data_IF_068359071757
#
_entry.id   IF_068359071757
#
_cell.length_a   1.000
_cell.length_b   1.000
_cell.length_c   1.000
_cell.angle_alpha   90.00
_cell.angle_beta   90.00
_cell.angle_gamma   90.00
#
_symmetry.space_group_name_H-M   'P 1'
#
loop_
_entity.id
_entity.type
_entity.pdbx_description
1 polymer ?
#
# COMPACT_ATOMS: atom_id res chain seq x y z
N UNK A 1 11.78 -0.40 17.32
CA UNK A 1 11.03 0.95 16.63
C UNK A 1 9.65 0.77 18.00
N UNK A 2 9.81 2.43 18.36
CA UNK A 2 8.37 2.35 19.10
C UNK A 2 7.38 2.45 18.33
N UNK A 3 6.22 1.84 19.37
CA UNK A 3 5.21 1.53 18.51
C UNK A 3 4.57 3.30 18.74
N UNK A 4 3.90 3.78 17.80
CA UNK A 4 3.65 5.08 17.71
C UNK A 4 1.96 4.81 17.34
N UNK A 5 1.53 4.37 17.59
CA UNK A 5 0.32 3.93 17.18
C UNK A 5 -0.80 4.76 17.87
N UNK A 6 -0.78 4.48 18.99
CA UNK A 6 -1.21 5.10 20.29
C UNK A 6 -1.08 6.55 20.34
N UNK A 7 -0.44 7.17 19.15
CA UNK A 7 -0.44 8.75 19.52
C UNK A 7 -1.10 9.29 18.74
N UNK A 8 -2.21 10.41 19.87
CA UNK A 8 -3.30 11.35 19.24
C UNK A 8 -2.63 11.99 18.01
N UNK A 9 -3.24 12.24 16.83
CA UNK A 9 -2.66 12.95 15.72
C UNK A 9 -2.79 14.61 16.20
N UNK A 10 -3.97 15.33 17.16
CA UNK A 10 -4.10 16.44 17.42
C UNK A 10 -2.97 16.71 18.75
N UNK A 11 -2.14 15.77 18.71
CA UNK A 11 -1.17 16.18 19.93
C UNK A 11 0.08 16.97 19.19
N UNK A 12 -0.11 16.85 18.25
CA UNK A 12 1.51 17.49 17.17
C UNK A 12 0.89 18.99 17.16
N UNK A 13 1.27 20.15 17.87
CA UNK A 13 1.51 20.99 17.84
C UNK A 13 1.90 22.05 16.74
N UNK A 14 1.57 23.16 15.79
CA UNK A 14 1.81 23.65 15.59
C UNK A 14 2.77 23.16 13.98
N UNK A 15 1.60 22.10 13.55
CA UNK A 15 1.77 21.59 12.35
C UNK A 15 1.08 22.49 11.38
N UNK A 16 1.30 22.74 10.29
CA UNK A 16 0.14 23.22 8.65
C UNK A 16 -1.20 22.19 8.63
N UNK A 17 -1.43 22.65 8.07
CA UNK A 17 -2.77 21.82 7.72
C UNK A 17 -2.81 21.33 6.43
N UNK A 18 -1.72 21.50 5.71
CA UNK A 18 -1.05 20.26 4.45
C UNK A 18 -0.27 19.64 5.15
N UNK A 19 0.24 19.10 6.69
CA UNK A 19 1.40 17.84 6.93
C UNK A 19 0.03 17.08 7.77
N UNK A 20 0.44 15.79 7.11
CA UNK A 20 -0.23 14.54 7.50
C UNK A 20 0.89 13.76 8.50
N UNK A 21 0.74 13.22 9.69
CA UNK A 21 1.61 12.15 10.02
C UNK A 21 0.61 10.99 10.06
N UNK A 22 1.76 9.75 9.72
CA UNK A 22 2.08 8.70 9.94
C UNK A 22 2.18 8.05 11.22
N UNK A 23 1.83 7.09 11.72
CA UNK A 23 2.29 6.05 12.82
C UNK A 23 3.37 5.11 12.17
N UNK A 24 4.39 4.73 13.01
CA UNK A 24 5.65 3.58 13.04
C UNK A 24 4.59 2.10 12.82
N UNK A 25 5.48 1.61 12.37
CA UNK A 25 4.70 -0.23 12.54
C UNK A 25 4.08 -0.16 14.35
N UNK A 26 3.46 -0.88 14.01
CA UNK A 26 2.56 -1.51 15.58
C UNK A 26 3.10 -2.51 15.81
N UNK A 27 2.25 -3.39 17.11
CA UNK A 27 2.49 -4.65 17.45
C UNK A 27 1.09 -5.52 16.82
N UNK A 28 0.25 -4.41 16.18
CA UNK A 28 -0.88 -5.34 15.73
C UNK A 28 -0.23 -6.27 14.70
N UNK A 29 -0.81 -7.89 14.60
CA UNK A 29 -0.58 -8.32 13.14
C UNK A 29 -1.27 -8.25 12.19
N UNK A 30 0.09 -8.28 10.82
CA UNK A 30 -0.55 -7.77 9.67
C UNK A 30 -0.68 -6.19 9.43
N UNK A 31 -1.33 -5.80 8.82
CA UNK A 31 -1.12 -4.29 7.96
C UNK A 31 -2.94 -3.80 8.09
N UNK A 32 -3.44 -4.15 8.63
CA UNK A 32 -4.71 -3.42 8.89
C UNK A 32 -4.82 -2.03 8.98
N UNK A 33 -3.98 -1.51 10.31
CA UNK A 33 -4.39 -0.01 11.28
C UNK A 33 -3.32 0.84 9.77
N UNK A 34 -2.37 0.26 9.07
CA UNK A 34 -1.89 0.97 8.17
C UNK A 34 -2.49 1.66 6.65
N UNK A 35 -3.33 0.38 6.58
CA UNK A 35 -4.39 0.87 5.55
C UNK A 35 -5.50 1.77 5.73
N UNK A 36 -5.90 1.46 6.83
CA UNK A 36 -6.46 2.55 7.36
C UNK A 36 -6.50 3.84 7.48
N UNK A 37 -5.00 3.71 8.04
CA UNK A 37 -4.35 5.67 8.05
C UNK A 37 -4.28 6.07 6.69
N UNK A 38 -4.03 5.23 5.86
CA UNK A 38 -3.75 5.67 4.49
C UNK A 38 -4.91 6.09 3.88
N UNK A 39 -5.98 4.87 4.04
CA UNK A 39 -7.33 5.72 3.14
C UNK A 39 -7.91 7.05 3.72
N UNK A 40 -7.68 6.93 5.07
CA UNK A 40 -8.15 8.32 5.88
C UNK A 40 -7.30 9.15 5.66
N UNK A 41 -6.00 9.53 5.54
CA UNK A 41 -5.41 10.52 4.55
C UNK A 41 -5.71 10.89 3.01
N UNK A 42 -5.77 10.00 2.16
CA UNK A 42 -6.22 9.80 0.63
C UNK A 42 -7.54 10.60 1.18
N UNK A 43 -8.71 10.35 2.16
CA UNK A 43 -9.92 10.73 1.83
C UNK A 43 -10.12 12.07 2.04
N UNK A 44 -8.95 12.91 3.04
CA UNK A 44 -8.65 13.95 3.40
C UNK A 44 -7.91 14.48 2.14
N UNK A 45 -7.26 14.01 1.11
CA UNK A 45 -6.80 15.04 0.38
C UNK A 45 -7.39 14.95 -1.16
N UNK A 46 -7.93 13.72 -1.30
CA UNK A 46 -8.90 13.58 -2.51
C UNK A 46 -10.49 12.97 -2.18
N UNK A 47 -11.21 13.78 -1.69
CA UNK A 47 -12.73 13.24 -1.40
C UNK A 47 -12.87 12.67 -2.40
N UNK A 48 -13.10 12.95 -3.46
CA UNK A 48 -14.58 12.58 -4.85
C UNK A 48 -13.56 11.58 -5.31
N UNK A 49 -12.25 10.72 -5.09
CA UNK A 49 -11.75 9.73 -5.79
C UNK A 49 -11.83 8.51 -4.94
N UNK A 50 -11.75 7.19 -5.79
CA UNK A 50 -11.48 5.87 -5.16
C UNK A 50 -9.90 5.34 -4.53
N UNK A 51 -10.20 4.84 -3.02
CA UNK A 51 -8.87 4.53 -2.42
C UNK A 51 -8.41 3.36 -3.76
N UNK A 52 -7.19 3.74 -3.96
CA UNK A 52 -6.42 2.54 -4.93
C UNK A 52 -7.06 1.93 -6.07
N UNK A 53 -7.61 2.42 -7.03
CA UNK A 53 -8.60 1.74 -8.18
C UNK A 53 -7.70 0.95 -8.76
N UNK A 54 -8.19 0.07 -9.77
CA UNK A 54 -7.33 -0.97 -10.60
C UNK A 54 -6.76 0.13 -11.56
N UNK A 55 -5.56 -0.32 -11.69
CA UNK A 55 -4.93 0.56 -12.94
C UNK A 55 -5.22 0.07 -13.60
N UNK A 56 -5.45 0.96 -14.95
CA UNK A 56 -5.97 1.07 -16.31
C UNK A 56 -4.76 -0.42 -17.17
N UNK A 57 -5.71 -0.95 -17.80
CA UNK A 57 -4.65 -2.16 -18.22
C UNK A 57 -3.28 -1.51 -19.39
N UNK A 58 -2.55 -1.88 -19.38
CA UNK A 58 -1.44 -1.54 -20.54
C UNK A 58 -2.33 -1.15 -22.06
N UNK A 59 -2.75 -2.37 -22.67
CA UNK A 59 -3.26 -2.52 -23.60
C UNK A 59 -4.18 -1.25 -24.07
N UNK A 60 -4.80 -0.98 -22.87
CA UNK A 60 -6.52 -0.14 -23.43
C UNK A 60 -5.35 1.68 -23.85
N UNK A 61 -4.07 1.39 -23.06
CA UNK A 61 -3.55 2.76 -23.35
C UNK A 61 -3.19 3.24 -25.03
N UNK A 62 -4.16 4.02 -25.73
CA UNK A 62 -3.85 4.69 -26.79
C UNK A 62 -2.22 5.73 -27.38
N UNK A 63 -1.33 5.46 -27.67
CA UNK A 63 -0.63 6.48 -28.21
C UNK A 63 -0.99 7.03 -29.17
N UNK A 64 -0.79 8.52 -29.46
CA UNK A 64 -1.00 9.00 -30.68
C UNK A 64 0.15 8.93 -31.84
N UNK A 65 0.71 8.44 -31.12
CA UNK A 65 1.81 8.33 -32.36
C UNK A 65 2.70 7.18 -33.78
N UNK A 66 2.23 5.68 -32.97
CA UNK A 66 3.05 4.71 -33.69
C UNK A 66 1.91 3.29 -33.49
N UNK A 67 1.39 3.40 -34.73
CA UNK A 67 0.70 2.22 -35.52
C UNK A 67 1.81 1.15 -35.76
N UNK A 68 2.84 0.57 -34.64
CA UNK A 68 3.93 -0.43 -34.95
C UNK A 68 3.01 -1.74 -34.60
N UNK A 69 3.83 -3.20 -34.52
CA UNK A 69 3.10 -4.29 -34.17
C UNK A 69 3.24 -4.22 -33.10
N UNK A 70 2.10 -4.35 -32.09
CA UNK A 70 2.39 -4.80 -30.64
C UNK A 70 3.04 -5.87 -30.15
N UNK A 71 4.61 -5.33 -29.68
CA UNK A 71 5.59 -6.44 -29.05
C UNK A 71 4.55 -6.56 -27.68
N UNK A 72 4.22 -7.59 -27.56
CA UNK A 72 3.48 -8.57 -26.22
C UNK A 72 5.38 -8.09 -25.46
N UNK A 73 4.84 -6.49 -24.21
CA UNK A 73 5.72 -6.48 -23.65
C UNK A 73 5.75 -7.34 -22.02
N UNK A 74 7.05 -7.89 -21.62
CA UNK A 74 6.85 -8.72 -20.76
C UNK A 74 5.65 -8.77 -19.60
N UNK A 75 4.61 -9.56 -19.59
CA UNK A 75 3.82 -9.74 -18.96
C UNK A 75 4.99 -10.00 -17.22
N UNK A 76 4.21 -9.30 -16.87
CA UNK A 76 5.06 -9.14 -15.13
C UNK A 76 3.71 -9.38 -14.27
N UNK A 77 4.28 -11.01 -14.61
CA UNK A 77 3.73 -11.71 -13.68
C UNK A 77 3.94 -11.32 -12.04
N UNK A 78 2.68 -10.64 -11.47
CA UNK A 78 2.60 -10.69 -10.26
C UNK A 78 2.22 -11.94 -9.51
N UNK A 79 3.42 -13.16 -9.56
CA UNK A 79 3.33 -14.24 -8.66
C UNK A 79 3.93 -13.26 -7.25
N UNK A 80 3.43 -12.83 -6.76
CA UNK A 80 3.58 -13.15 -5.11
C UNK A 80 3.28 -14.54 -4.57
N UNK A 81 4.73 -14.72 -4.84
CA UNK A 81 5.06 -16.19 -4.40
C UNK A 81 4.76 -16.16 -2.76
N UNK A 82 3.27 -16.42 -2.27
CA UNK A 82 3.04 -17.14 -0.99
C UNK A 82 4.27 -18.22 -0.92
N UNK A 83 5.47 -18.48 -0.95
CA UNK A 83 6.10 -19.31 -0.19
C UNK A 83 6.34 -19.63 1.29
N UNK A 84 5.18 -20.54 1.60
CA UNK A 84 4.77 -21.20 3.16
C UNK A 84 6.74 -21.50 3.50
N UNK A 85 7.14 -20.84 4.49
CA UNK A 85 7.97 -22.37 5.24
C UNK A 85 7.25 -22.61 6.13
N UNK A 86 7.63 -24.31 6.40
CA UNK A 86 6.95 -24.97 7.16
C UNK A 86 7.62 -24.73 9.13
N UNK A 87 7.07 -25.49 10.16
CA UNK A 87 7.68 -25.26 11.10
C UNK A 87 8.19 -26.29 11.10
N UNK A 88 9.88 -26.41 11.82
CA UNK A 88 10.54 -27.37 12.28
C UNK A 88 9.86 -27.97 13.29
N UNK A 89 9.91 -29.75 12.62
CA UNK A 89 9.33 -30.56 13.82
C UNK A 89 10.45 -30.50 15.05
N UNK A 90 10.18 -30.55 16.29
CA UNK A 90 11.12 -30.80 17.50
C UNK A 90 11.52 -32.08 17.99
N UNK A 91 12.29 -32.81 17.59
CA UNK A 91 12.17 -34.39 18.64
C UNK A 91 12.43 -34.29 20.14
N UNK A 92 11.87 -34.73 20.60
CA UNK A 92 11.67 -35.39 21.96
C UNK A 92 12.76 -36.02 22.52
N UNK A 93 13.57 -35.38 23.24
CA UNK A 93 14.28 -35.82 24.45
C UNK A 93 14.28 -35.57 25.61
#
# INVERSE_FOLDING_TARGET
MRDSSGVERGSYVGLPCNVHVCSGPDSCFGYDPAVLQAEQIFRQMFPDEEFCPPAPNPEDIIYDGEAGPQESGPSVDLSVEAAAESAPDIPEE
#
